data_IF_182898994980
#
_entry.id   IF_182898994980
#
_cell.length_a   1.000
_cell.length_b   1.000
_cell.length_c   1.000
_cell.angle_alpha   90.00
_cell.angle_beta   90.00
_cell.angle_gamma   90.00
#
_symmetry.space_group_name_H-M   'P 1'
#
loop_
_entity.id
_entity.type
_entity.pdbx_description
1 polymer ?
#
# COMPACT_ATOMS: atom_id res chain seq x y z
N UNK A 1 8.47 -15.11 22.28
CA UNK A 1 9.78 -15.37 21.34
C UNK A 1 9.10 -14.22 19.94
N UNK A 2 9.64 -12.63 20.53
CA UNK A 2 9.70 -12.04 19.25
C UNK A 2 11.50 -11.41 19.27
N UNK A 3 11.62 -11.80 18.07
CA UNK A 3 13.03 -12.06 17.34
C UNK A 3 12.99 -11.17 15.97
N UNK A 4 13.80 -10.14 15.95
CA UNK A 4 14.22 -9.13 14.75
C UNK A 4 14.00 -8.76 13.92
N UNK A 5 13.98 -7.70 14.22
CA UNK A 5 14.35 -7.07 12.49
C UNK A 5 15.03 -5.64 13.26
N UNK A 6 16.53 -6.45 12.64
CA UNK A 6 17.63 -5.45 12.52
C UNK A 6 17.45 -4.04 12.01
N UNK A 7 18.07 -2.91 12.57
CA UNK A 7 18.07 -1.64 11.73
C UNK A 7 18.92 -1.40 10.63
N UNK A 8 18.35 -1.97 9.69
CA UNK A 8 18.70 -1.69 8.35
C UNK A 8 18.19 -0.64 7.73
N UNK A 9 19.03 -0.29 6.14
CA UNK A 9 18.38 0.86 4.92
C UNK A 9 16.95 1.31 4.36
N UNK A 10 16.07 0.27 5.36
CA UNK A 10 14.94 -0.23 4.57
C UNK A 10 13.45 -0.64 5.38
N UNK A 11 13.50 0.71 6.45
CA UNK A 11 12.34 0.91 7.29
C UNK A 11 11.24 1.14 6.81
N UNK A 12 10.93 1.54 5.86
CA UNK A 12 9.50 1.98 5.13
C UNK A 12 9.04 1.21 3.64
N UNK A 13 9.14 -0.04 3.53
CA UNK A 13 8.69 -0.58 2.12
C UNK A 13 7.67 -1.52 2.51
N UNK A 14 7.09 -1.61 0.98
CA UNK A 14 5.87 -2.73 0.99
C UNK A 14 6.66 -3.73 1.18
N UNK A 15 5.76 -4.98 2.33
CA UNK A 15 6.18 -6.53 2.60
C UNK A 15 5.21 -7.13 2.10
N UNK A 16 5.44 -8.84 2.34
CA UNK A 16 4.73 -9.72 1.41
C UNK A 16 3.63 -9.58 2.79
N UNK A 17 2.20 -10.06 2.43
CA UNK A 17 1.41 -10.08 3.58
C UNK A 17 1.81 -11.15 4.22
N UNK A 18 1.27 -11.34 5.64
CA UNK A 18 1.57 -12.61 6.54
C UNK A 18 0.90 -13.85 5.45
N UNK A 19 1.06 -15.15 5.32
CA UNK A 19 0.83 -15.98 5.20
C UNK A 19 -0.57 -16.62 5.67
N UNK A 20 -1.37 -17.36 4.49
CA UNK A 20 -2.95 -16.95 5.22
C UNK A 20 -3.89 -15.80 5.56
N UNK A 21 -3.17 -14.59 6.09
CA UNK A 21 -3.95 -13.64 6.22
C UNK A 21 -4.64 -12.84 4.76
N UNK A 22 -6.22 -13.13 4.58
CA UNK A 22 -6.99 -12.14 3.95
C UNK A 22 -6.61 -10.59 4.03
N UNK A 23 -6.38 -9.87 5.06
CA UNK A 23 -6.27 -8.47 5.72
C UNK A 23 -4.97 -8.47 6.16
N UNK A 24 -4.02 -7.36 6.57
CA UNK A 24 -3.23 -6.93 7.14
C UNK A 24 -3.09 -5.74 7.82
N UNK A 25 -3.08 -5.43 9.11
CA UNK A 25 -2.96 -4.04 9.74
C UNK A 25 -1.76 -3.20 9.28
N UNK A 26 -2.37 -2.49 8.28
CA UNK A 26 -0.90 -1.14 8.46
C UNK A 26 -0.99 -0.02 9.30
N UNK A 27 0.44 0.09 8.88
CA UNK A 27 0.79 1.50 10.60
C UNK A 27 -0.40 2.52 9.74
N UNK A 28 0.03 3.62 10.49
CA UNK A 28 -1.04 4.89 10.17
C UNK A 28 -0.04 5.80 9.36
N UNK A 29 -0.52 5.95 7.87
CA UNK A 29 0.02 6.39 7.09
C UNK A 29 -0.48 7.82 6.91
N UNK A 30 0.54 8.88 6.65
CA UNK A 30 0.32 10.17 6.69
C UNK A 30 0.59 10.55 4.70
N UNK A 31 -0.25 11.05 4.21
CA UNK A 31 -0.13 11.60 2.84
C UNK A 31 -0.08 13.06 3.07
N UNK A 32 1.19 13.59 2.76
CA UNK A 32 1.59 14.91 2.27
C UNK A 32 1.64 15.43 0.93
N UNK A 33 0.97 16.06 0.68
CA UNK A 33 0.65 17.12 -0.35
C UNK A 33 2.30 17.63 -1.07
N UNK A 34 2.38 17.07 -2.58
CA UNK A 34 3.49 17.74 -3.05
C UNK A 34 3.35 18.34 -4.16
N UNK A 35 4.09 18.94 -5.03
CA UNK A 35 3.53 19.63 -6.33
C UNK A 35 4.81 18.42 -7.06
N UNK A 36 3.83 18.48 -8.42
CA UNK A 36 3.82 16.91 -9.09
C UNK A 36 5.33 17.07 -9.69
N UNK A 37 5.99 18.41 -9.76
CA UNK A 37 7.07 18.38 -10.69
C UNK A 37 8.80 17.82 -9.68
N UNK A 38 8.40 18.18 -7.79
CA UNK A 38 9.11 17.93 -6.88
C UNK A 38 8.94 16.52 -6.84
N UNK A 39 7.64 15.66 -7.26
CA UNK A 39 7.60 14.30 -6.72
C UNK A 39 8.63 13.64 -7.08
N UNK A 40 9.52 12.53 -6.03
CA UNK A 40 9.85 11.15 -6.30
C UNK A 40 9.61 9.94 -6.72
N UNK A 41 9.09 9.21 -7.55
CA UNK A 41 8.51 8.22 -7.68
C UNK A 41 9.24 7.23 -8.04
N UNK A 42 10.52 7.13 -7.94
CA UNK A 42 11.75 6.13 -7.85
C UNK A 42 11.83 5.18 -6.94
N UNK A 43 11.55 3.84 -7.22
CA UNK A 43 10.91 2.54 -6.34
C UNK A 43 9.68 3.29 -5.24
N UNK A 44 8.84 3.27 -5.80
CA UNK A 44 7.52 3.51 -5.40
C UNK A 44 6.82 2.89 -6.26
N UNK A 45 5.67 2.76 -5.76
CA UNK A 45 4.54 1.41 -6.40
C UNK A 45 2.74 2.61 -6.27
N UNK A 46 2.32 2.54 -7.23
CA UNK A 46 1.18 3.14 -6.64
C UNK A 46 -0.20 1.99 -6.46
N UNK A 47 -0.41 2.33 -5.43
CA UNK A 47 -1.67 1.55 -4.82
C UNK A 47 -2.52 2.28 -4.80
N UNK A 48 -4.19 1.40 -5.11
CA UNK A 48 -5.35 1.68 -4.65
C UNK A 48 -5.58 1.86 -3.83
N UNK A 49 -6.67 2.85 -2.98
CA UNK A 49 -6.82 3.02 -2.05
C UNK A 49 -8.47 2.87 -1.98
N UNK A 50 -9.55 2.28 -1.37
CA UNK A 50 -11.02 1.86 -1.35
C UNK A 50 -11.53 2.48 0.42
N UNK A 51 -12.65 2.33 0.08
CA UNK A 51 -13.42 2.35 1.74
C UNK A 51 -13.38 0.85 1.85
N UNK A 52 -13.99 0.15 1.52
CA UNK A 52 -14.40 -1.44 2.04
C UNK A 52 -13.58 -2.04 0.97
N UNK A 53 -13.75 -3.51 1.74
CA UNK A 53 -12.77 -4.97 0.62
C UNK A 53 -13.82 -5.30 -0.51
N UNK A 54 -14.87 -4.72 -0.75
CA UNK A 54 -16.05 -4.51 -2.10
C UNK A 54 -15.48 -3.74 -3.01
N UNK A 55 -14.31 -2.48 -2.93
CA UNK A 55 -13.44 -2.16 -4.20
C UNK A 55 -14.61 -0.79 -4.70
N UNK A 56 -14.67 -0.86 -5.71
CA UNK A 56 -15.40 -0.42 -7.12
C UNK A 56 -16.86 -0.75 -6.84
N UNK A 57 -17.75 -0.54 -5.87
CA UNK A 57 -19.50 -1.17 -6.52
C UNK A 57 -20.24 -0.78 -8.11
N UNK A 58 -20.73 -1.51 -8.38
CA UNK A 58 -21.30 -1.19 -9.63
C UNK A 58 -22.16 0.30 -10.05
N UNK A 59 -22.04 1.39 -9.31
CA UNK A 59 -22.37 2.64 -9.23
C UNK A 59 -20.94 3.58 -9.35
N UNK A 60 -20.07 2.88 -9.59
CA UNK A 60 -18.54 3.40 -9.57
C UNK A 60 -18.10 4.35 -8.40
N UNK A 61 -18.76 4.16 -6.45
CA UNK A 61 -18.53 4.44 -5.54
C UNK A 61 -17.40 3.54 -5.00
N UNK A 62 -16.49 3.85 -3.98
CA UNK A 62 -15.82 3.05 -3.08
C UNK A 62 -14.02 3.42 -3.20
N UNK A 63 -13.92 4.10 -4.66
CA UNK A 63 -12.14 4.05 -4.51
C UNK A 63 -12.37 6.01 -3.92
N UNK A 64 -10.78 5.49 -3.39
CA UNK A 64 -10.84 7.15 -2.72
C UNK A 64 -9.62 7.47 -3.32
N UNK A 65 -8.70 7.14 -3.16
CA UNK A 65 -7.27 7.90 -4.32
C UNK A 65 -6.26 6.59 -4.41
N UNK A 66 -5.03 6.95 -4.93
CA UNK A 66 -4.32 6.37 -5.07
C UNK A 66 -2.89 6.87 -4.44
N UNK A 67 -1.90 6.20 -3.76
CA UNK A 67 -0.85 6.66 -3.01
C UNK A 67 0.14 5.95 -3.34
N UNK A 68 1.43 6.33 -3.64
CA UNK A 68 2.45 5.95 -3.45
C UNK A 68 3.18 5.43 -2.59
N UNK A 69 3.07 4.27 -2.04
CA UNK A 69 4.30 3.35 -1.35
C UNK A 69 5.65 2.79 -1.79
N UNK A 70 6.26 3.39 -0.92
CA UNK A 70 7.98 2.93 -0.84
C UNK A 70 7.69 1.57 -1.37
N UNK A 71 8.93 0.42 -2.12
CA UNK A 71 8.85 -0.46 -2.56
C UNK A 71 10.39 -0.80 -3.06
N UNK A 72 10.67 -2.15 -2.82
CA UNK A 72 12.61 -2.65 -2.87
C UNK A 72 12.09 -3.59 -4.60
N UNK A 73 10.71 -3.72 -4.47
CA UNK A 73 10.44 -4.92 -5.95
C UNK A 73 9.64 -4.22 -6.69
N UNK A 74 10.46 -5.02 -7.97
CA UNK A 74 9.28 -4.34 -9.15
C UNK A 74 7.66 -4.26 -9.14
N UNK A 75 7.36 -3.19 -9.65
CA UNK A 75 6.00 -2.48 -9.82
C UNK A 75 4.87 -4.16 -10.50
N UNK A 76 5.22 -4.51 -11.58
CA UNK A 76 4.88 -5.79 -11.60
C UNK A 76 4.27 -6.81 -10.88
N UNK A 77 5.31 -6.82 -9.68
CA UNK A 77 5.26 -7.43 -8.68
C UNK A 77 3.76 -7.25 -7.69
N UNK A 78 3.81 -5.90 -7.38
CA UNK A 78 2.55 -5.51 -6.67
C UNK A 78 1.15 -5.57 -7.49
N UNK A 79 1.61 -5.42 -8.66
CA UNK A 79 0.21 -5.78 -9.77
C UNK A 79 0.09 -6.61 -9.80
N UNK A 80 0.47 -7.94 -9.91
CA UNK A 80 0.12 -9.01 -10.34
C UNK A 80 -0.55 -9.77 -8.76
N UNK A 81 -0.28 -9.13 -7.77
CA UNK A 81 -1.08 -9.62 -6.34
C UNK A 81 -2.12 -8.90 -6.14
N UNK A 82 -2.46 -7.78 -7.31
CA UNK A 82 -3.60 -7.34 -6.89
C UNK A 82 -3.34 -6.02 -5.44
N UNK A 83 -2.58 -5.59 -4.97
CA UNK A 83 -2.11 -5.37 -3.47
C UNK A 83 -3.25 -3.65 -3.87
N UNK A 84 -3.78 -3.78 -2.74
CA UNK A 84 -4.49 -2.26 -2.16
C UNK A 84 -4.49 -2.12 -0.80
N UNK A 85 -4.89 -0.78 -0.27
CA UNK A 85 -5.80 -0.53 0.72
C UNK A 85 -7.05 -0.46 1.13
N UNK A 86 -7.33 -0.66 1.83
CA UNK A 86 -9.09 -0.23 2.37
C UNK A 86 -8.89 0.75 3.92
N UNK A 87 -9.65 1.13 3.98
CA UNK A 87 -9.84 2.55 4.38
C UNK A 87 -10.87 1.81 6.35
N UNK A 88 -11.37 1.04 5.50
CA UNK A 88 -12.81 0.04 6.62
C UNK A 88 -12.98 -1.42 6.19
N UNK A 89 -12.59 -1.73 7.40
CA UNK A 89 -12.73 -3.68 7.42
C UNK A 89 -14.02 -3.89 7.87
N UNK A 90 -15.57 -4.03 6.71
CA UNK A 90 -16.42 -4.63 7.08
C UNK A 90 -16.59 -5.78 7.97
#
# INVERSE_FOLDING_TARGET
MWLCSTPGPTEHSLVHQSPRALIQEMPVIRMTPIERHKLKLTGTVEVPIYVTSSRRNSMGEGYVTSLHLPSNQHNSFWILEGVCLILNTD
#
